data_IF_383589516052
#
_entry.id   IF_383589516052
#
_cell.length_a   1.000
_cell.length_b   1.000
_cell.length_c   1.000
_cell.angle_alpha   90.00
_cell.angle_beta   90.00
_cell.angle_gamma   90.00
#
_symmetry.space_group_name_H-M   'P 1'
#
loop_
_entity.id
_entity.type
_entity.pdbx_description
1 polymer ?
#
# COMPACT_ATOMS: atom_id res chain seq x y z
N UNK A 1 -5.67 -12.18 6.25
CA UNK A 1 -5.52 -12.00 5.23
C UNK A 1 -4.91 -11.15 4.52
N UNK A 2 -4.37 -11.65 3.22
CA UNK A 2 -3.44 -11.01 2.62
C UNK A 2 -4.65 -9.94 1.52
N UNK A 3 -4.26 -8.75 1.01
CA UNK A 3 -5.13 -7.76 0.46
C UNK A 3 -4.99 -8.64 -1.38
N UNK A 4 -6.27 -8.55 -1.20
CA UNK A 4 -7.19 -9.91 -2.00
C UNK A 4 -6.65 -9.50 -3.60
N UNK A 5 -6.19 -8.52 -4.24
CA UNK A 5 -6.30 -7.65 -5.79
C UNK A 5 -4.75 -8.26 -5.88
N UNK A 6 -5.11 -8.17 -7.20
CA UNK A 6 -3.39 -8.85 -8.23
C UNK A 6 -2.35 -7.77 -7.49
N UNK A 7 -1.38 -8.39 -7.95
CA UNK A 7 0.17 -8.12 -7.78
C UNK A 7 0.75 -7.18 -9.05
N UNK A 8 1.03 -6.15 -9.00
CA UNK A 8 1.15 -5.27 -9.96
C UNK A 8 2.59 -5.04 -9.52
N UNK A 9 3.59 -4.71 -11.07
CA UNK A 9 4.93 -4.22 -10.67
C UNK A 9 4.51 -2.83 -10.15
N UNK A 10 5.84 -1.81 -9.43
CA UNK A 10 5.52 -0.65 -8.89
C UNK A 10 5.92 0.10 -10.24
N UNK A 11 5.88 0.38 -11.37
CA UNK A 11 6.07 1.21 -12.18
C UNK A 11 4.91 1.94 -12.49
N UNK A 12 5.67 3.91 -12.97
CA UNK A 12 4.47 4.62 -13.31
C UNK A 12 3.57 4.16 -13.92
N UNK A 13 3.55 3.80 -15.23
CA UNK A 13 2.53 3.08 -16.06
C UNK A 13 1.26 2.66 -15.36
N UNK A 14 1.57 1.23 -14.46
CA UNK A 14 0.69 0.71 -13.67
C UNK A 14 -0.13 1.47 -12.43
N UNK A 15 0.78 2.14 -11.63
CA UNK A 15 0.62 3.23 -10.94
C UNK A 15 -0.60 4.04 -11.45
N UNK A 16 -0.60 4.54 -12.58
CA UNK A 16 -1.10 5.53 -13.09
C UNK A 16 -2.71 4.51 -13.70
N UNK A 17 -2.40 3.57 -14.05
CA UNK A 17 -3.59 2.67 -14.29
C UNK A 17 -4.60 1.95 -12.87
N UNK A 18 -3.93 2.87 -11.88
CA UNK A 18 -4.36 1.93 -10.63
C UNK A 18 -6.11 2.48 -10.49
N UNK A 19 -6.68 2.54 -9.37
CA UNK A 19 -8.43 2.56 -9.27
C UNK A 19 -8.22 4.16 -9.18
N UNK A 20 -9.26 5.37 -8.87
CA UNK A 20 -9.08 6.07 -8.40
C UNK A 20 -9.98 5.85 -6.73
N UNK A 21 -10.88 5.15 -7.04
CA UNK A 21 -11.72 4.58 -5.47
C UNK A 21 -10.80 4.79 -4.67
N UNK A 22 -11.35 4.47 -3.66
CA UNK A 22 -11.15 4.23 -1.82
C UNK A 22 -10.91 3.10 -1.57
N UNK A 23 -9.48 2.34 -1.12
CA UNK A 23 -9.41 1.53 -0.61
C UNK A 23 -7.90 1.67 0.56
N UNK A 24 -7.58 -0.01 -0.19
CA UNK A 24 -6.37 -0.33 0.75
C UNK A 24 -5.20 -0.93 0.10
N UNK A 25 -3.64 -0.79 0.13
CA UNK A 25 -2.76 -1.13 -1.17
C UNK A 25 -1.77 -1.54 0.14
N UNK A 26 -1.18 -2.35 -0.37
CA UNK A 26 0.24 -2.49 0.33
C UNK A 26 1.68 -3.01 -0.82
N UNK A 27 3.10 -2.50 -0.17
CA UNK A 27 4.00 -2.49 -1.12
C UNK A 27 4.95 -3.12 -0.71
N UNK A 28 5.33 -3.49 -1.91
CA UNK A 28 6.44 -5.17 -1.63
C UNK A 28 8.10 -4.64 -1.87
N UNK A 29 9.01 -5.05 -1.24
CA UNK A 29 10.12 -5.33 -1.73
C UNK A 29 10.47 -6.61 -1.96
N UNK A 30 10.85 -7.19 -3.23
CA UNK A 30 10.49 -8.88 -3.40
C UNK A 30 9.65 -9.59 -2.90
N UNK A 31 9.01 -9.92 -1.96
CA UNK A 31 8.24 -10.62 -1.73
C UNK A 31 8.25 -10.22 -0.46
N UNK A 32 8.76 -9.36 0.75
CA UNK A 32 8.62 -8.98 1.92
C UNK A 32 7.33 -7.55 1.21
N UNK A 33 6.62 -8.13 2.00
CA UNK A 33 5.67 -6.75 2.21
C UNK A 33 6.24 -5.36 3.28
N UNK A 34 6.26 -4.42 2.49
CA UNK A 34 7.42 -3.34 3.36
C UNK A 34 6.30 -2.05 3.65
N UNK A 35 5.43 -1.87 3.57
CA UNK A 35 4.46 -0.69 3.66
C UNK A 35 2.78 -1.45 3.72
N UNK A 36 1.65 -0.98 4.24
CA UNK A 36 0.43 -1.47 4.16
C UNK A 36 -0.44 0.28 4.84
N UNK A 37 -1.15 0.88 3.74
CA UNK A 37 -1.30 2.08 3.73
C UNK A 37 -3.17 1.88 3.19
N UNK A 38 -4.17 3.18 3.22
CA UNK A 38 -5.26 3.24 2.45
C UNK A 38 -5.19 4.25 1.89
N UNK A 39 -5.73 4.96 0.89
CA UNK A 39 -5.81 5.56 -0.10
C UNK A 39 -7.76 6.17 0.19
N UNK A 40 -7.52 7.06 0.28
CA UNK A 40 -9.35 7.65 0.58
C UNK A 40 -9.31 9.27 0.21
N UNK A 41 -10.32 9.69 0.03
CA UNK A 41 -10.67 10.68 -0.41
C UNK A 41 -10.16 11.13 -2.29
N UNK A 42 -9.67 12.23 -2.49
CA UNK A 42 -9.72 12.48 -3.80
C UNK A 42 -8.43 11.30 -4.97
N UNK A 43 -8.82 10.87 -5.78
CA UNK A 43 -8.04 9.74 -6.70
C UNK A 43 -7.53 8.73 -5.87
N UNK A 44 -8.19 8.38 -4.21
CA UNK A 44 -7.84 7.08 -3.84
C UNK A 44 -6.71 6.66 -3.75
N UNK A 45 -6.98 5.01 -4.28
CA UNK A 45 -5.52 4.09 -4.28
C UNK A 45 -4.53 4.77 -5.00
N UNK A 46 -4.86 5.62 -6.15
CA UNK A 46 -3.64 5.92 -7.94
C UNK A 46 -2.93 7.51 -6.69
N UNK A 47 -3.55 8.14 -6.09
CA UNK A 47 -2.66 9.17 -5.47
C UNK A 47 -1.35 8.87 -4.66
N UNK A 48 -1.95 7.88 -3.42
CA UNK A 48 -1.05 7.72 -2.86
C UNK A 48 0.35 6.80 -3.42
N UNK A 49 -0.28 5.76 -4.64
CA UNK A 49 0.88 4.67 -4.89
C UNK A 49 1.67 6.25 -5.63
N UNK A 50 1.42 7.14 -6.59
CA UNK A 50 1.82 7.92 -6.94
C UNK A 50 2.55 8.69 -6.33
N UNK A 51 2.28 9.22 -4.69
CA UNK A 51 3.37 10.18 -4.00
C UNK A 51 4.48 9.13 -3.68
N UNK A 52 3.71 8.19 -2.87
CA UNK A 52 5.09 7.00 -2.90
C UNK A 52 5.83 6.78 -4.04
N UNK A 53 6.02 6.44 -5.43
CA UNK A 53 6.38 7.13 -6.58
C UNK A 53 7.53 7.88 -6.73
N UNK A 54 6.46 9.34 -6.28
CA UNK A 54 7.89 10.53 -6.07
C UNK A 54 8.50 10.48 -5.17
N UNK A 55 8.36 9.64 -4.26
CA UNK A 55 9.23 9.92 -3.06
C UNK A 55 8.59 10.89 -1.98
N UNK A 56 7.38 11.45 -2.02
CA UNK A 56 6.55 12.67 -1.14
C UNK A 56 6.44 11.80 0.12
N UNK A 57 6.29 10.56 0.37
CA UNK A 57 5.93 9.63 1.52
C UNK A 57 6.87 8.89 2.05
N UNK A 58 8.18 9.29 1.83
CA UNK A 58 9.78 9.11 2.03
C UNK A 58 10.20 8.07 1.36
N UNK A 59 11.42 7.79 1.57
CA UNK A 59 12.52 7.06 0.20
C UNK A 59 12.52 5.53 0.76
N UNK A 60 11.81 5.03 2.06
CA UNK A 60 11.48 4.14 2.31
C UNK A 60 10.70 3.10 1.36
N UNK A 61 9.73 3.45 0.52
CA UNK A 61 8.41 2.97 0.03
C UNK A 61 8.93 3.41 -1.68
N UNK A 62 9.96 4.25 -2.17
CA UNK A 62 10.06 5.01 -3.34
C UNK A 62 10.53 3.69 -4.20
N UNK A 63 11.24 2.91 -3.71
CA UNK A 63 11.93 1.51 -4.22
C UNK A 63 11.16 0.46 -4.47
N UNK A 64 9.98 0.34 -3.67
CA UNK A 64 9.08 -0.59 -4.00
C UNK A 64 9.01 -1.60 -5.02
N UNK A 65 9.19 -2.67 -5.44
CA UNK A 65 9.18 -3.70 -6.21
C UNK A 65 7.78 -3.63 -6.93
N UNK A 66 6.76 -4.45 -6.19
CA UNK A 66 5.68 -4.46 -6.37
C UNK A 66 4.44 -3.58 -5.87
N UNK A 67 3.37 -3.68 -5.93
CA UNK A 67 2.12 -3.56 -4.88
C UNK A 67 0.75 -4.43 -5.54
N UNK A 68 -0.28 -4.59 -4.34
CA UNK A 68 -1.09 -5.22 -4.33
C UNK A 68 -1.87 -3.72 -3.79
N UNK A 69 -3.79 -4.09 -4.10
CA UNK A 69 -4.45 -3.16 -4.55
C UNK A 69 -5.92 -3.46 -3.87
N UNK A 70 -6.41 -3.22 -2.99
CA UNK A 70 -8.02 -3.52 -2.88
C UNK A 70 -8.98 -2.64 -2.47
N UNK A 71 -9.83 -2.27 -3.26
CA UNK A 71 -11.33 -1.42 -3.48
C UNK A 71 -12.36 -1.69 -2.23
N UNK A 72 -12.37 -1.03 -1.28
CA UNK A 72 -13.25 -1.27 -0.74
C UNK A 72 -14.09 0.08 0.21
N UNK A 73 -15.13 -0.39 0.71
CA UNK A 73 -16.05 1.16 1.10
C UNK A 73 -15.27 1.48 2.54
N UNK A 74 -15.00 0.94 3.13
CA UNK A 74 -14.12 1.33 4.40
C UNK A 74 -12.35 1.23 4.81
N UNK A 75 -12.07 1.88 3.95
CA UNK A 75 -10.58 1.94 3.42
C UNK A 75 -9.62 1.65 5.20
N UNK A 76 -10.21 2.89 6.16
CA UNK A 76 -9.73 2.68 7.83
C UNK A 76 -10.14 1.77 8.26
N UNK A 77 -10.82 1.05 8.38
CA UNK A 77 -10.99 -0.48 8.78
C UNK A 77 -10.40 -1.59 8.28
N UNK A 78 -10.29 -1.44 6.58
CA UNK A 78 -9.41 -2.06 6.37
C UNK A 78 -7.61 -2.71 6.63
N UNK A 79 -7.45 -1.32 6.41
CA UNK A 79 -5.83 -1.47 6.49
C UNK A 79 -5.36 -1.51 7.52
N UNK A 80 -5.99 -1.03 8.82
CA UNK A 80 -6.05 -1.50 10.43
C UNK A 80 -6.38 -2.88 10.69
N UNK A 81 -7.11 -3.76 9.36
CA UNK A 81 -7.09 -5.33 9.98
C UNK A 81 -6.21 -5.73 9.57
N UNK A 82 -5.58 -5.55 8.30
CA UNK A 82 -4.53 -6.08 7.59
C UNK A 82 -3.08 -5.92 7.92
N UNK A 83 -2.91 -4.78 8.86
CA UNK A 83 -1.49 -4.14 9.83
C UNK A 83 -1.89 -5.21 10.98
N UNK A 84 -2.81 -5.21 11.41
CA UNK A 84 -2.94 -6.24 12.56
C UNK A 84 -2.87 -7.45 12.25
N UNK A 85 -2.99 -7.99 11.16
CA UNK A 85 -3.05 -9.82 11.11
C UNK A 85 -1.20 -9.46 10.03
N UNK A 86 -0.81 -9.14 9.42
CA UNK A 86 0.27 -8.52 9.51
C UNK A 86 1.71 -8.34 10.44
N UNK A 87 1.09 -7.61 11.89
CA UNK A 87 1.51 -7.44 12.92
C UNK A 87 1.24 -9.34 13.96
N UNK A 88 0.28 -9.99 13.76
CA UNK A 88 0.13 -11.30 14.30
C UNK A 88 1.35 -12.02 13.97
N UNK A 89 1.10 -12.23 12.47
CA UNK A 89 1.83 -13.04 12.00
C UNK A 89 3.85 -12.86 11.60
N UNK A 90 3.85 -11.99 12.26
CA UNK A 90 5.62 -11.26 11.97
C UNK A 90 6.48 -10.78 13.38
N UNK A 91 5.20 -10.51 14.30
CA UNK A 91 5.41 -9.82 15.61
C UNK A 91 6.02 -8.50 15.11
N UNK A 92 6.00 -7.83 14.45
CA UNK A 92 6.09 -6.68 13.78
C UNK A 92 5.28 -5.77 13.11
N UNK A 93 5.19 -4.56 12.54
CA UNK A 93 4.42 -3.97 11.62
C UNK A 93 5.81 -4.12 10.86
N UNK A 94 5.22 -3.86 9.03
CA UNK A 94 6.02 -3.70 7.95
C UNK A 94 6.98 -2.24 8.56
N UNK A 95 8.43 -2.74 8.05
CA UNK A 95 9.59 -1.91 7.80
C UNK A 95 9.13 -0.31 7.50
N UNK A 96 8.31 0.01 6.90
CA UNK A 96 7.88 1.15 5.88
C UNK A 96 6.75 1.88 7.15
N UNK A 97 6.14 1.13 8.01
CA UNK A 97 4.99 1.57 8.39
C UNK A 97 5.40 2.53 9.49
N UNK A 98 6.50 1.83 10.32
CA UNK A 98 7.18 2.76 11.47
C UNK A 98 8.07 3.93 11.46
N UNK A 99 7.96 4.31 9.85
CA UNK A 99 9.16 5.55 9.11
C UNK A 99 8.69 6.71 8.74
N UNK A 100 7.20 6.67 8.73
CA UNK A 100 5.99 7.30 7.80
C UNK A 100 5.32 8.47 9.01
N UNK A 101 5.13 9.35 8.88
CA UNK A 101 4.80 10.19 9.63
C UNK A 101 2.77 9.97 10.30
#
# INVERSE_FOLDING_TARGET
MAISGDKYTFTQENVDRSPTDGGVYALYDGNETIYIGKGDGVNGIRARLQAHKRGDEGSCTQGASHYRREVCSNPQSRERAELQEYQQANGRLPRCNNVMP
#
